data_IF_892664986896
#
_entry.id   IF_892664986896
#
_cell.length_a   1.000
_cell.length_b   1.000
_cell.length_c   1.000
_cell.angle_alpha   90.00
_cell.angle_beta   90.00
_cell.angle_gamma   90.00
#
_symmetry.space_group_name_H-M   'P 1'
#
loop_
_entity.id
_entity.type
_entity.pdbx_description
1 polymer ?
#
# COMPACT_ATOMS: atom_id res chain seq x y z
N UNK A 1 -13.82 -13.23 -33.15
CA UNK A 1 -12.11 -13.86 -32.67
C UNK A 1 -12.34 -13.94 -31.30
N UNK A 2 -12.49 -13.46 -30.16
CA UNK A 2 -13.18 -13.79 -28.56
C UNK A 2 -13.87 -14.66 -29.03
N UNK A 3 -14.88 -15.64 -29.17
CA UNK A 3 -15.71 -15.98 -29.50
C UNK A 3 -15.47 -17.60 -29.80
N UNK A 4 -14.38 -17.31 -30.96
CA UNK A 4 -14.03 -18.70 -31.00
C UNK A 4 -12.15 -19.16 -30.31
N UNK A 5 -11.43 -17.97 -30.02
CA UNK A 5 -10.56 -18.37 -28.44
C UNK A 5 -11.08 -18.79 -27.42
N UNK A 6 -12.39 -18.74 -27.06
CA UNK A 6 -13.51 -19.13 -26.05
C UNK A 6 -13.59 -20.94 -26.15
N UNK A 7 -14.04 -21.29 -26.89
CA UNK A 7 -14.08 -22.42 -27.99
C UNK A 7 -13.37 -23.67 -28.05
N UNK A 8 -12.03 -23.08 -28.43
CA UNK A 8 -10.63 -23.98 -28.23
C UNK A 8 -9.97 -24.14 -27.34
N UNK A 9 -10.18 -23.36 -26.30
CA UNK A 9 -9.78 -23.19 -24.76
C UNK A 9 -10.24 -24.38 -23.94
N UNK A 10 -9.94 -25.31 -23.61
CA UNK A 10 -10.77 -26.37 -22.53
C UNK A 10 -11.24 -25.21 -21.53
N UNK A 11 -12.67 -25.76 -21.13
CA UNK A 11 -13.34 -25.03 -19.95
C UNK A 11 -13.31 -24.81 -19.12
N UNK A 12 -12.69 -26.04 -18.27
CA UNK A 12 -11.98 -25.71 -17.01
C UNK A 12 -10.71 -25.22 -16.43
N UNK A 13 -10.12 -24.50 -17.45
CA UNK A 13 -8.87 -23.38 -17.37
C UNK A 13 -9.75 -21.91 -17.19
N UNK A 14 -10.59 -21.95 -17.70
CA UNK A 14 -11.14 -20.32 -17.80
C UNK A 14 -11.62 -19.62 -16.60
N UNK A 15 -12.79 -20.51 -16.01
CA UNK A 15 -13.13 -20.00 -14.46
C UNK A 15 -12.22 -19.72 -13.84
N UNK A 16 -10.83 -20.38 -12.87
CA UNK A 16 -10.11 -19.95 -12.22
C UNK A 16 -9.33 -18.70 -13.22
N UNK A 17 -8.96 -18.53 -14.47
CA UNK A 17 -8.74 -17.13 -15.06
C UNK A 17 -9.37 -15.85 -14.78
N UNK A 18 -10.71 -16.28 -14.80
CA UNK A 18 -11.29 -15.42 -14.72
C UNK A 18 -11.66 -15.31 -13.43
N UNK A 19 -11.98 -15.48 -12.14
CA UNK A 19 -11.48 -15.59 -11.05
C UNK A 19 -10.81 -14.35 -10.53
N UNK A 20 -8.69 -15.23 -11.08
CA UNK A 20 -8.05 -14.32 -10.82
C UNK A 20 -7.83 -12.92 -11.06
N UNK A 21 -8.98 -12.91 -12.73
CA UNK A 21 -8.98 -11.31 -13.41
C UNK A 21 -9.55 -10.70 -12.32
N UNK A 22 -10.68 -11.19 -11.77
CA UNK A 22 -11.86 -10.39 -10.99
C UNK A 22 -11.05 -10.09 -9.95
N UNK A 23 -10.38 -11.33 -8.93
CA UNK A 23 -9.68 -10.78 -7.87
C UNK A 23 -8.57 -9.39 -8.05
N UNK A 24 -8.06 -9.86 -9.00
CA UNK A 24 -6.97 -8.84 -9.51
C UNK A 24 -7.38 -7.13 -9.64
N UNK A 25 -8.54 -7.49 -10.29
CA UNK A 25 -9.35 -5.82 -10.76
C UNK A 25 -10.17 -5.37 -9.39
N UNK A 26 -10.43 -6.60 -8.52
CA UNK A 26 -10.76 -6.09 -6.74
C UNK A 26 -9.82 -5.49 -6.55
N UNK A 27 -8.72 -6.29 -6.35
CA UNK A 27 -7.37 -5.74 -5.45
C UNK A 27 -7.10 -4.58 -5.96
N UNK A 28 -7.28 -4.00 -7.42
CA UNK A 28 -6.31 -2.88 -7.89
C UNK A 28 -7.58 -1.44 -7.19
N UNK A 29 -8.78 -2.00 -7.32
CA UNK A 29 -10.03 -0.95 -6.92
C UNK A 29 -9.62 -1.05 -5.19
N UNK A 30 -9.67 -1.48 -4.75
CA UNK A 30 -9.04 -1.58 -3.21
C UNK A 30 -8.01 -0.17 -2.78
N UNK A 31 -7.05 -0.43 -3.68
CA UNK A 31 -5.93 0.78 -4.00
C UNK A 31 -6.21 2.20 -3.04
N UNK A 32 -7.38 2.24 -3.99
CA UNK A 32 -8.05 4.07 -3.65
C UNK A 32 -8.60 4.55 -2.33
N UNK A 33 -9.28 3.32 -1.55
CA UNK A 33 -10.01 3.02 -0.86
C UNK A 33 -8.90 3.46 0.40
N UNK A 34 -8.06 2.21 0.18
CA UNK A 34 -6.94 2.69 1.45
C UNK A 34 -5.77 3.41 1.63
N UNK A 35 -6.05 4.18 0.49
CA UNK A 35 -5.08 5.32 0.05
C UNK A 35 -6.02 6.75 0.71
N UNK A 36 -7.20 6.53 0.90
CA UNK A 36 -8.19 7.65 1.49
C UNK A 36 -8.01 7.57 2.85
N UNK A 37 -8.15 6.38 3.30
CA UNK A 37 -8.34 6.05 5.10
C UNK A 37 -6.73 6.49 5.47
N UNK A 38 -6.31 5.82 4.89
CA UNK A 38 -4.21 5.80 5.62
C UNK A 38 -3.50 6.94 5.11
N UNK A 39 -4.05 7.72 3.81
CA UNK A 39 -3.20 8.69 3.05
C UNK A 39 -1.73 7.85 2.62
N UNK A 40 -1.45 8.73 1.06
CA UNK A 40 -0.74 8.39 0.22
C UNK A 40 0.54 7.14 0.97
N UNK A 41 1.19 7.60 1.50
CA UNK A 41 2.78 6.81 2.22
C UNK A 41 2.43 5.79 2.45
N UNK A 42 1.73 5.78 3.67
CA UNK A 42 0.97 4.09 4.66
C UNK A 42 0.07 3.50 3.55
N UNK A 43 -0.61 3.72 2.77
CA UNK A 43 -2.07 2.98 2.23
C UNK A 43 -1.23 2.69 1.07
N UNK A 44 0.04 2.95 0.23
CA UNK A 44 0.63 2.42 -0.82
C UNK A 44 1.79 1.30 -0.29
N UNK A 45 2.03 1.93 0.93
CA UNK A 45 3.16 0.70 1.35
C UNK A 45 2.48 -0.44 2.17
N UNK A 46 1.46 -0.66 2.27
CA UNK A 46 0.18 -0.88 2.77
C UNK A 46 -0.19 -2.43 1.47
N UNK A 47 -0.37 -1.75 1.06
CA UNK A 47 -0.69 -2.44 -0.60
C UNK A 47 -0.02 -3.01 -1.54
N UNK A 48 1.82 -2.68 -1.16
CA UNK A 48 2.51 -3.65 -1.83
C UNK A 48 3.24 -4.38 -0.82
N UNK A 49 2.80 -4.65 0.84
CA UNK A 49 3.12 -5.63 1.55
C UNK A 49 1.84 -6.84 1.44
N UNK A 50 0.86 -6.08 1.22
CA UNK A 50 -0.25 -7.30 1.19
C UNK A 50 -0.14 -7.98 -0.03
N UNK A 51 0.58 -7.48 -1.41
CA UNK A 51 0.41 -8.42 -2.64
C UNK A 51 1.72 -8.84 -2.77
N UNK A 52 2.90 -8.47 -1.80
CA UNK A 52 4.11 -9.06 -1.76
C UNK A 52 4.20 -10.18 -0.98
N UNK A 53 2.83 -10.80 0.42
CA UNK A 53 2.98 -11.72 0.99
C UNK A 53 1.64 -12.31 0.40
N UNK A 54 0.74 -11.95 -0.48
CA UNK A 54 -0.23 -12.68 -1.33
C UNK A 54 0.73 -13.69 -2.05
N UNK A 55 1.74 -13.07 -2.85
CA UNK A 55 2.55 -13.09 -3.83
C UNK A 55 3.68 -14.46 -3.04
N UNK A 56 3.87 -14.33 -2.16
CA UNK A 56 4.76 -15.10 -1.03
C UNK A 56 4.11 -16.45 -0.67
N UNK A 57 2.76 -16.51 -0.23
CA UNK A 57 2.26 -17.35 0.00
C UNK A 57 1.79 -18.60 -1.29
N UNK A 58 1.72 -17.60 -2.17
CA UNK A 58 0.68 -18.44 -3.75
C UNK A 58 2.33 -18.84 -4.23
N UNK A 59 3.22 -18.56 -3.82
CA UNK A 59 4.58 -19.44 -4.00
C UNK A 59 4.94 -20.86 -3.15
N UNK A 60 4.93 -20.63 -1.89
CA UNK A 60 4.86 -21.47 -0.99
C UNK A 60 4.03 -22.37 -0.71
N UNK A 61 2.27 -22.38 -0.88
CA UNK A 61 1.43 -22.91 -1.04
C UNK A 61 1.10 -23.90 -2.18
N UNK A 62 1.45 -23.33 -3.37
CA UNK A 62 0.99 -23.98 -4.30
C UNK A 62 -0.69 -23.51 -4.65
N UNK A 63 -1.18 -22.52 -4.97
CA UNK A 63 -2.45 -22.32 -4.95
C UNK A 63 -2.59 -22.38 -6.20
N UNK A 64 -3.81 -23.45 -6.61
CA UNK A 64 -4.05 -23.44 -8.37
C UNK A 64 -3.42 -24.43 -9.28
N UNK A 65 -2.60 -25.51 -8.63
CA UNK A 65 -1.83 -26.15 -9.03
C UNK A 65 -0.47 -26.15 -10.32
N UNK A 66 0.10 -24.42 -9.39
CA UNK A 66 1.31 -24.18 -9.77
C UNK A 66 2.22 -25.07 -8.91
N UNK A 67 2.93 -25.54 -10.08
CA UNK A 67 3.75 -26.60 -9.13
C UNK A 67 4.53 -26.03 -7.98
N UNK A 68 5.17 -26.03 -6.79
CA UNK A 68 5.56 -25.75 -5.29
C UNK A 68 6.96 -25.59 -6.11
N UNK A 69 7.11 -24.05 -6.18
CA UNK A 69 8.60 -23.55 -6.69
C UNK A 69 9.41 -24.29 -5.77
N UNK A 70 10.17 -25.34 -5.66
CA UNK A 70 11.27 -25.75 -5.31
C UNK A 70 12.24 -24.54 -4.69
N UNK A 71 11.77 -23.64 -4.49
CA UNK A 71 12.79 -22.24 -3.66
C UNK A 71 14.24 -22.59 -3.49
N UNK A 72 15.50 -22.90 -4.41
CA UNK A 72 16.54 -23.31 -4.21
C UNK A 72 17.09 -23.30 -2.83
N UNK A 73 16.78 -22.11 -2.25
CA UNK A 73 16.88 -21.13 -0.89
C UNK A 73 15.71 -20.70 0.02
N UNK A 74 14.77 -21.41 0.58
CA UNK A 74 13.91 -21.33 1.32
C UNK A 74 13.85 -20.05 2.32
N UNK A 75 14.69 -19.87 2.71
CA UNK A 75 15.10 -19.09 3.96
C UNK A 75 15.39 -17.80 2.98
N UNK A 76 15.72 -17.65 1.69
CA UNK A 76 15.71 -15.69 1.27
C UNK A 76 14.28 -15.70 0.82
N UNK A 77 13.21 -16.21 0.81
CA UNK A 77 11.94 -16.10 1.09
C UNK A 77 11.42 -15.35 2.58
N UNK A 78 12.13 -16.47 3.25
CA UNK A 78 11.49 -15.91 5.13
C UNK A 78 12.12 -14.54 5.19
N UNK A 79 13.50 -14.24 4.70
CA UNK A 79 14.40 -13.08 5.27
C UNK A 79 13.69 -12.08 4.71
N UNK A 80 13.07 -12.19 3.23
CA UNK A 80 12.62 -11.29 2.96
C UNK A 80 11.36 -10.67 3.11
N UNK A 81 10.68 -11.73 3.75
CA UNK A 81 9.35 -11.77 4.61
C UNK A 81 9.56 -10.75 6.00
N UNK A 82 10.61 -11.37 6.31
CA UNK A 82 11.16 -10.51 7.54
C UNK A 82 11.39 -9.23 7.44
N UNK A 83 11.89 -8.55 6.34
CA UNK A 83 12.18 -7.61 6.33
C UNK A 83 11.52 -6.79 5.84
N UNK A 84 9.87 -7.14 5.10
CA UNK A 84 9.08 -6.52 4.55
C UNK A 84 8.12 -6.37 5.46
N UNK A 85 7.40 -7.10 7.19
CA UNK A 85 7.16 -7.14 8.15
C UNK A 85 8.00 -6.07 8.70
N UNK A 86 9.08 -6.06 8.70
CA UNK A 86 10.23 -4.90 9.59
C UNK A 86 9.92 -3.66 9.27
N UNK A 87 10.01 -3.49 7.86
CA UNK A 87 9.21 -2.09 6.78
C UNK A 87 8.35 -1.53 7.35
N UNK A 88 7.34 -2.40 7.33
CA UNK A 88 5.96 -2.15 7.26
C UNK A 88 5.68 -1.40 8.93
N UNK A 89 6.29 -2.62 10.38
CA UNK A 89 5.92 -1.78 11.30
C UNK A 89 6.97 -0.65 11.80
N UNK A 90 7.78 -0.05 10.69
CA UNK A 90 8.82 1.00 11.01
C UNK A 90 7.76 2.02 10.45
N UNK A 91 7.10 2.22 9.33
CA UNK A 91 5.97 2.82 8.38
C UNK A 91 5.05 3.37 9.58
N UNK A 92 4.04 2.15 10.31
CA UNK A 92 3.35 2.19 11.50
C UNK A 92 3.84 2.84 12.64
N UNK A 93 5.13 3.01 12.66
CA UNK A 93 5.43 3.76 13.95
C UNK A 93 6.03 5.05 13.67
N UNK A 94 5.81 5.64 12.33
CA UNK A 94 6.98 6.81 11.60
C UNK A 94 5.54 7.33 11.27
N UNK A 95 4.55 6.99 10.91
CA UNK A 95 3.20 7.95 10.36
C UNK A 95 2.67 8.45 11.82
N UNK A 96 2.00 7.86 12.80
CA UNK A 96 1.54 8.50 13.74
C UNK A 96 2.19 9.93 14.37
N UNK A 97 3.67 9.67 14.53
CA UNK A 97 4.39 11.14 14.46
C UNK A 97 4.67 11.94 13.30
N UNK A 98 4.55 11.54 12.04
CA UNK A 98 4.57 12.43 10.96
C UNK A 98 3.25 13.24 10.89
N UNK A 99 1.80 12.66 11.24
CA UNK A 99 0.45 13.04 11.37
C UNK A 99 0.52 14.34 12.70
N UNK A 100 1.01 13.49 13.40
CA UNK A 100 1.36 14.69 14.72
C UNK A 100 1.99 15.96 14.50
N UNK A 101 2.86 15.70 13.52
CA UNK A 101 4.14 16.90 13.65
C UNK A 101 3.01 17.77 12.60
N UNK A 102 2.31 17.39 11.38
CA UNK A 102 1.68 18.20 10.53
C UNK A 102 0.81 18.81 11.35
N UNK A 103 -0.35 18.18 12.21
CA UNK A 103 -1.24 19.21 12.91
C UNK A 103 -1.05 20.49 13.89
N UNK A 104 0.43 20.00 14.37
CA UNK A 104 1.00 21.32 15.03
C UNK A 104 1.79 22.15 14.29
N UNK A 105 2.39 21.83 13.11
CA UNK A 105 2.69 23.08 11.95
C UNK A 105 1.08 23.69 11.64
N UNK A 106 -0.23 23.01 10.93
CA UNK A 106 -1.24 23.61 10.83
C UNK A 106 -1.71 24.67 12.01
N UNK A 107 -1.74 24.28 13.09
CA UNK A 107 -2.46 25.16 13.75
C UNK A 107 -1.34 26.49 14.11
N UNK A 108 -0.31 26.13 14.08
CA UNK A 108 0.51 27.42 14.54
C UNK A 108 0.78 28.51 12.65
N UNK A 109 -0.24 27.48 11.73
CA UNK A 109 -0.55 28.68 10.57
C UNK A 109 -1.70 29.52 10.95
N UNK A 110 -2.50 28.95 11.17
CA UNK A 110 -3.77 29.11 11.77
C UNK A 110 -4.36 30.60 13.04
N UNK A 111 -2.74 30.70 13.92
CA UNK A 111 -2.64 31.43 14.90
C UNK A 111 -2.49 32.86 14.08
N UNK A 112 -2.91 34.23 13.99
CA UNK A 112 -2.34 35.01 13.16
C UNK A 112 -1.11 35.93 13.72
N UNK A 113 0.11 35.81 13.09
CA UNK A 113 1.45 35.80 13.54
C UNK A 113 0.97 36.96 14.20
N UNK A 114 1.58 37.12 15.79
CA UNK A 114 1.55 38.36 16.48
C UNK A 114 2.46 39.42 15.31
N UNK A 115 1.53 40.46 15.38
CA UNK A 115 1.99 41.32 14.40
C UNK A 115 3.07 42.20 15.11
N UNK A 116 4.07 42.32 13.87
CA UNK A 116 5.38 42.81 14.49
C UNK A 116 5.30 44.40 15.43
N UNK A 117 5.51 44.78 16.98
CA UNK A 117 4.88 45.84 17.74
C UNK A 117 5.09 46.87 17.11
N UNK A 118 4.44 47.72 16.20
CA UNK A 118 4.83 48.70 15.53
C UNK A 118 5.75 49.72 16.15
N UNK A 119 6.90 50.17 15.78
CA UNK A 119 7.69 51.14 16.25
C UNK A 119 7.17 52.44 17.26
N UNK A 120 7.67 52.78 18.13
CA UNK A 120 6.41 53.12 18.99
C UNK A 120 7.13 55.05 18.06
N UNK A 121 7.71 54.93 17.18
CA UNK A 121 7.92 56.42 16.38
C UNK A 121 6.46 56.51 15.72
N UNK A 122 6.12 55.46 15.54
CA UNK A 122 4.65 56.33 14.52
C UNK A 122 3.18 56.79 15.40
N UNK A 123 3.53 56.61 16.92
CA UNK A 123 2.70 57.31 17.11
C UNK A 123 2.79 58.69 17.62
N UNK A 124 3.79 59.45 17.57
CA UNK A 124 4.23 60.68 17.73
C UNK A 124 4.99 61.93 16.33
N UNK A 125 3.85 61.32 15.39
CA UNK A 125 3.35 62.14 14.32
C UNK A 125 2.12 62.44 14.00
#
# INVERSE_FOLDING_TARGET
FIINLCLSFPLPILLPGLLGGAFWGVSNYLVLPTVRFLGLGLGFTLYHAVNLLIGFLVGRVGFLGAPKETIRVPWLSDVGLALLLLSFLFTLVVEPALERNRMKRLETFDHPMPMPAMPQSAQQQ
#
